data_IF_439050051677
#
_entry.id   IF_439050051677
#
_cell.length_a   1.000
_cell.length_b   1.000
_cell.length_c   1.000
_cell.angle_alpha   90.00
_cell.angle_beta   90.00
_cell.angle_gamma   90.00
#
_symmetry.space_group_name_H-M   'P 1'
#
loop_
_entity.id
_entity.type
_entity.pdbx_description
1 polymer ?
#
# COMPACT_ATOMS: atom_id res chain seq x y z
N UNK A 1 16.87 2.37 7.55
CA UNK A 1 16.30 3.79 7.46
C UNK A 1 15.76 3.78 6.02
N UNK A 2 15.12 4.96 6.30
CA UNK A 2 14.62 5.32 4.48
C UNK A 2 15.18 7.05 4.15
N UNK A 3 15.47 7.07 2.81
CA UNK A 3 16.05 8.68 2.51
C UNK A 3 14.84 9.33 2.74
N UNK A 4 13.55 9.25 2.91
CA UNK A 4 12.44 10.48 2.82
C UNK A 4 11.51 9.63 3.72
N UNK A 5 10.53 10.81 4.45
CA UNK A 5 9.30 10.33 5.05
C UNK A 5 8.19 10.79 4.83
N UNK A 6 6.87 10.64 4.81
CA UNK A 6 5.88 11.08 4.62
C UNK A 6 4.93 10.94 5.84
N UNK A 7 3.89 12.20 6.26
CA UNK A 7 2.58 11.53 7.38
C UNK A 7 1.76 11.61 6.88
N UNK A 8 1.26 10.50 7.08
CA UNK A 8 -0.01 9.95 6.18
C UNK A 8 -1.28 9.65 7.26
N UNK A 9 -1.32 10.60 8.44
CA UNK A 9 -2.41 10.78 9.52
C UNK A 9 -1.82 10.42 10.73
N UNK A 10 -2.92 10.80 11.98
CA UNK A 10 -2.83 10.38 13.02
C UNK A 10 -2.15 8.91 13.29
N UNK A 11 -2.00 8.98 14.66
CA UNK A 11 -1.60 7.51 15.50
C UNK A 11 -2.38 6.23 15.32
N UNK A 12 -3.41 6.22 15.20
CA UNK A 12 -4.63 4.93 15.44
C UNK A 12 -3.97 4.46 13.49
N UNK A 13 -3.82 3.51 13.48
CA UNK A 13 -3.55 2.54 12.56
C UNK A 13 -4.97 2.74 10.92
N UNK A 14 -6.14 2.92 11.86
CA UNK A 14 -7.30 2.83 10.81
C UNK A 14 -7.14 4.39 10.42
N UNK A 15 -7.04 5.21 10.92
CA UNK A 15 -6.72 6.25 10.19
C UNK A 15 -5.72 7.05 10.02
N UNK A 16 -4.34 6.17 9.71
CA UNK A 16 -3.40 6.49 8.62
C UNK A 16 -2.56 4.96 8.24
N UNK A 17 -1.83 3.96 8.67
CA UNK A 17 -1.63 2.40 7.63
C UNK A 17 -2.27 1.96 7.34
N UNK A 18 -3.70 2.36 7.38
CA UNK A 18 -4.69 1.37 6.81
C UNK A 18 -5.43 2.11 5.94
N UNK A 19 -5.10 3.12 5.49
CA UNK A 19 -5.89 4.12 4.76
C UNK A 19 -5.17 4.21 3.23
N UNK A 20 -5.84 3.41 2.58
CA UNK A 20 -5.14 2.65 1.10
C UNK A 20 -5.23 4.24 0.07
N UNK A 21 -6.19 5.07 0.61
CA UNK A 21 -5.99 6.06 -0.40
C UNK A 21 -5.09 7.09 -0.18
N UNK A 22 -4.50 7.44 1.59
CA UNK A 22 -3.32 8.24 1.77
C UNK A 22 -1.66 7.54 1.15
N UNK A 23 -1.57 6.31 1.18
CA UNK A 23 -0.36 5.17 0.95
C UNK A 23 -0.61 5.36 -0.67
N UNK A 24 -1.24 5.49 -1.42
CA UNK A 24 -1.61 5.63 -3.33
C UNK A 24 -0.98 7.02 -3.31
N UNK A 25 -1.50 7.71 -2.09
CA UNK A 25 -1.10 9.69 -2.45
C UNK A 25 0.15 9.83 -2.69
N UNK A 26 0.77 9.04 -1.22
CA UNK A 26 2.10 9.35 -1.02
C UNK A 26 3.49 8.82 -2.22
N UNK A 27 2.62 7.42 -3.07
CA UNK A 27 3.09 6.65 -3.70
C UNK A 27 3.57 7.94 -5.08
N UNK A 28 2.25 8.45 -5.46
CA UNK A 28 2.37 9.83 -6.60
C UNK A 28 3.24 10.68 -5.95
N UNK A 29 3.40 11.21 -4.82
CA UNK A 29 3.88 12.40 -3.98
C UNK A 29 5.62 12.40 -4.52
N UNK A 30 5.53 11.17 -4.16
CA UNK A 30 7.23 10.58 -3.62
C UNK A 30 7.67 10.05 -5.39
N UNK A 31 7.01 9.82 -6.16
CA UNK A 31 7.29 9.48 -7.48
C UNK A 31 7.86 7.62 -7.11
N UNK A 32 6.92 7.00 -6.33
CA UNK A 32 7.62 6.19 -6.28
C UNK A 32 7.09 4.86 -7.48
N UNK A 33 7.24 3.84 -7.79
CA UNK A 33 7.35 2.88 -9.23
C UNK A 33 6.96 1.93 -8.32
N UNK A 34 7.03 1.31 -6.69
CA UNK A 34 6.42 0.22 -6.33
C UNK A 34 6.63 0.28 -4.89
N UNK A 35 5.40 -0.64 -4.32
CA UNK A 35 5.14 -0.33 -2.57
C UNK A 35 5.68 -1.99 -1.83
N UNK A 36 6.44 -2.17 -1.28
CA UNK A 36 6.87 -3.24 0.13
C UNK A 36 5.82 -2.85 0.96
N UNK A 37 4.83 -3.76 1.59
CA UNK A 37 3.80 -3.60 2.61
C UNK A 37 4.39 -4.27 4.02
N UNK A 38 5.67 -5.36 4.08
CA UNK A 38 6.17 -6.05 5.07
C UNK A 38 4.98 -7.35 5.28
N UNK A 39 4.63 -7.07 6.25
CA UNK A 39 3.61 -8.41 6.60
C UNK A 39 2.27 -7.31 8.08
N UNK A 40 1.02 -8.09 7.59
CA UNK A 40 0.26 -6.92 8.55
C UNK A 40 0.00 -5.81 7.83
N UNK A 41 -1.00 -5.10 8.29
CA UNK A 41 -1.53 -4.19 8.03
C UNK A 41 -2.46 -4.26 6.50
N UNK A 42 -1.42 -3.73 5.26
CA UNK A 42 -2.34 -4.06 4.02
C UNK A 42 -1.77 -5.55 2.99
N UNK A 43 -0.92 -5.98 3.87
CA UNK A 43 0.37 -7.23 3.06
C UNK A 43 -0.92 -8.18 2.60
N UNK A 44 -1.84 -8.60 2.93
CA UNK A 44 -3.00 -9.53 2.25
C UNK A 44 -4.46 -8.54 2.06
N UNK A 45 -4.30 -7.79 1.65
CA UNK A 45 -5.29 -6.62 1.50
C UNK A 45 -5.90 -6.51 -0.05
N UNK A 46 -6.33 -7.68 -0.37
CA UNK A 46 -7.31 -7.90 -1.99
C UNK A 46 -7.33 -5.94 -2.84
N UNK A 47 -8.06 -5.20 -2.21
CA UNK A 47 -8.44 -4.28 -2.33
C UNK A 47 -7.11 -3.00 -2.72
N UNK A 48 -6.29 -3.17 -1.73
CA UNK A 48 -4.85 -2.78 -1.84
C UNK A 48 -4.26 -3.02 -3.38
N UNK A 49 -4.05 -4.36 -3.35
CA UNK A 49 -3.09 -4.78 -4.50
C UNK A 49 -3.74 -4.26 -5.74
N UNK A 50 -5.18 -4.27 -6.03
CA UNK A 50 -6.11 -4.15 -6.97
C UNK A 50 -5.63 -2.27 -7.16
N UNK A 51 -6.06 -1.37 -6.21
CA UNK A 51 -6.08 0.17 -6.11
C UNK A 51 -4.57 0.29 -6.79
N UNK A 52 -3.42 -0.34 -6.68
CA UNK A 52 -2.36 -0.06 -7.08
C UNK A 52 -1.94 -0.24 -8.69
N UNK A 53 -3.04 -0.63 -9.39
CA UNK A 53 -3.10 -1.13 -10.88
C UNK A 53 -3.37 0.33 -11.67
N UNK A 54 -4.44 0.73 -11.73
CA UNK A 54 -4.30 2.19 -12.16
C UNK A 54 -3.62 3.14 -11.99
N UNK A 55 -2.58 3.52 -10.91
CA UNK A 55 -1.82 4.26 -10.87
C UNK A 55 -0.32 3.89 -11.46
N UNK A 56 0.00 2.43 -11.63
CA UNK A 56 0.96 1.73 -12.01
C UNK A 56 1.90 2.18 -10.91
N UNK A 57 1.64 1.64 -10.48
CA UNK A 57 2.42 1.21 -9.40
C UNK A 57 2.59 -0.15 -9.12
N UNK A 58 3.73 -0.90 -8.56
CA UNK A 58 4.23 -2.26 -8.69
C UNK A 58 3.80 -2.91 -7.41
N UNK A 59 2.89 -3.52 -7.02
CA UNK A 59 3.04 -4.37 -5.73
C UNK A 59 3.91 -4.84 -5.71
N UNK A 60 4.76 -5.23 -4.44
CA UNK A 60 6.01 -6.32 -4.17
C UNK A 60 4.78 -7.03 -3.20
N UNK A 61 4.49 -8.05 -3.86
CA UNK A 61 3.53 -8.85 -2.84
C UNK A 61 2.76 -10.01 -3.93
N UNK A 62 2.00 -11.21 -3.09
CA UNK A 62 1.35 -11.53 -4.17
C UNK A 62 0.06 -10.85 -4.56
N UNK A 63 0.08 -11.19 -6.48
CA UNK A 63 -1.37 -10.45 -6.59
C UNK A 63 -2.85 -10.80 -6.10
N UNK A 64 -3.60 -9.82 -6.61
CA UNK A 64 -4.72 -10.03 -6.27
C UNK A 64 -5.62 -11.12 -6.09
N UNK A 65 -5.76 -11.91 -6.84
CA UNK A 65 -6.37 -13.38 -7.38
C UNK A 65 -5.65 -14.43 -6.43
N UNK A 66 -4.35 -14.16 -5.99
CA UNK A 66 -3.87 -15.07 -5.15
C UNK A 66 -4.12 -14.45 -3.44
N UNK A 67 -4.55 -13.19 -3.36
CA UNK A 67 -4.73 -13.04 -1.96
C UNK A 67 -6.16 -13.23 -1.59
N UNK A 68 -7.18 -13.20 -2.89
CA UNK A 68 -8.46 -13.84 -2.41
C UNK A 68 -8.70 -15.11 -2.29
N UNK A 69 -7.40 -16.00 -2.81
CA UNK A 69 -7.93 -17.21 -2.97
C UNK A 69 -7.68 -18.12 -1.78
N UNK A 70 -6.23 -17.80 -0.87
CA UNK A 70 -5.88 -18.04 -0.10
C UNK A 70 -6.82 -18.07 1.20
N UNK A 71 -8.07 -17.02 1.26
CA UNK A 71 -8.93 -16.43 2.46
C UNK A 71 -9.77 -17.33 2.71
#
# INVERSE_FOLDING_TARGET
MADEAYCIGPAPSAQSYLRIDEIIDVCKRSGAQAVHTGYGFLSENAGFARALVDPGIVFIGPPESAIVSMR
#
